data_IF_110346209118
#
_entry.id   IF_110346209118
#
_cell.length_a   1.000
_cell.length_b   1.000
_cell.length_c   1.000
_cell.angle_alpha   90.00
_cell.angle_beta   90.00
_cell.angle_gamma   90.00
#
_symmetry.space_group_name_H-M   'P 1'
#
loop_
_entity.id
_entity.type
_entity.pdbx_description
1 polymer ?
#
# COMPACT_ATOMS: atom_id res chain seq x y z
N UNK A 1 42.02 22.97 42.05
CA UNK A 1 40.88 22.15 41.83
C UNK A 1 39.98 23.32 40.96
N UNK A 2 39.27 24.59 41.65
CA UNK A 2 38.99 25.63 41.20
C UNK A 2 39.27 26.52 39.87
N UNK A 3 40.93 26.20 39.71
CA UNK A 3 41.15 26.61 38.04
C UNK A 3 41.26 25.67 37.12
N UNK A 4 41.09 24.38 37.12
CA UNK A 4 40.76 23.59 36.40
C UNK A 4 39.56 23.82 35.81
N UNK A 5 38.27 23.74 37.00
CA UNK A 5 37.21 23.84 36.54
C UNK A 5 36.51 25.43 35.26
N UNK A 6 37.35 26.08 35.76
CA UNK A 6 37.06 27.06 34.80
C UNK A 6 38.04 27.07 33.52
N UNK A 7 38.71 26.39 33.29
CA UNK A 7 39.72 25.88 31.89
C UNK A 7 38.99 24.93 31.46
N UNK A 8 38.43 23.89 32.20
CA UNK A 8 37.85 22.87 31.25
C UNK A 8 36.33 22.87 31.12
N UNK A 9 35.52 23.55 31.63
CA UNK A 9 34.28 23.58 31.48
C UNK A 9 33.56 24.41 30.09
N UNK A 10 34.29 25.71 29.93
CA UNK A 10 34.11 26.01 29.00
C UNK A 10 34.35 24.87 27.43
N UNK A 11 35.35 23.92 27.42
CA UNK A 11 35.72 23.16 26.78
C UNK A 11 34.74 22.06 26.55
N UNK A 12 34.28 21.68 27.98
CA UNK A 12 32.90 20.50 28.46
C UNK A 12 31.54 21.52 27.50
N UNK A 13 31.34 22.76 27.74
CA UNK A 13 30.19 23.42 27.09
C UNK A 13 30.08 23.06 25.87
N UNK A 14 31.21 23.43 25.05
CA UNK A 14 31.36 23.55 23.39
C UNK A 14 31.36 22.31 22.91
N UNK A 15 31.60 20.89 23.37
CA UNK A 15 31.63 19.86 23.13
C UNK A 15 30.02 19.08 23.49
N UNK A 16 29.73 19.91 24.40
CA UNK A 16 27.67 19.43 24.61
C UNK A 16 27.24 20.33 23.77
N UNK A 17 27.36 21.44 23.42
CA UNK A 17 26.96 22.00 22.42
C UNK A 17 27.26 22.11 21.10
N UNK A 18 27.94 21.03 20.36
CA UNK A 18 28.72 20.58 19.50
C UNK A 18 27.48 19.45 19.26
N UNK A 19 27.32 18.41 20.27
CA UNK A 19 26.49 17.08 20.39
C UNK A 19 25.22 17.52 19.99
N UNK A 20 24.83 18.48 21.02
CA UNK A 20 23.46 19.25 20.79
C UNK A 20 23.02 19.50 19.83
N UNK A 21 23.91 20.18 19.03
CA UNK A 21 23.90 20.51 17.55
C UNK A 21 23.50 19.55 16.59
N UNK A 22 24.69 18.72 16.77
CA UNK A 22 24.74 17.25 15.86
C UNK A 22 23.04 16.87 16.07
N UNK A 23 22.78 16.06 17.25
CA UNK A 23 21.54 15.90 17.69
C UNK A 23 20.57 15.99 17.25
N UNK A 24 20.50 17.81 16.61
CA UNK A 24 19.30 18.23 16.61
C UNK A 24 19.16 18.22 15.22
N UNK A 25 20.31 18.52 14.30
CA UNK A 25 20.61 18.43 12.48
C UNK A 25 20.42 16.71 12.00
N UNK A 26 21.29 15.79 12.56
CA UNK A 26 21.31 14.43 12.49
C UNK A 26 19.52 13.90 12.84
N UNK A 27 18.96 14.33 12.00
CA UNK A 27 17.85 13.67 11.56
C UNK A 27 16.92 13.53 12.60
N UNK A 28 15.37 13.16 12.82
CA UNK A 28 14.85 12.42 13.83
C UNK A 28 14.59 11.29 13.72
N UNK A 29 14.90 10.38 15.03
CA UNK A 29 14.53 9.00 14.88
C UNK A 29 13.55 8.75 13.87
N UNK A 30 13.73 7.73 13.27
CA UNK A 30 12.48 6.89 12.27
C UNK A 30 11.26 6.67 13.06
N UNK A 31 10.17 7.20 12.60
CA UNK A 31 8.95 7.19 13.62
C UNK A 31 8.76 5.84 14.37
N UNK A 32 8.35 5.93 15.20
CA UNK A 32 8.21 5.12 16.26
C UNK A 32 6.51 4.21 15.87
N UNK A 33 6.14 4.72 14.91
CA UNK A 33 4.41 4.31 14.79
C UNK A 33 4.18 4.49 13.12
N UNK A 34 3.56 3.80 12.62
CA UNK A 34 3.34 3.63 11.41
C UNK A 34 1.86 3.49 11.08
N UNK A 35 1.20 3.71 10.08
CA UNK A 35 -0.17 3.83 9.74
C UNK A 35 -0.13 2.77 8.28
N UNK A 36 -0.28 1.44 7.97
CA UNK A 36 -0.27 0.59 7.05
C UNK A 36 -1.36 0.17 6.68
N UNK A 37 -1.68 0.80 5.05
CA UNK A 37 -3.27 0.19 4.63
C UNK A 37 -2.87 -0.98 4.06
N UNK A 38 -3.83 -2.57 3.82
CA UNK A 38 -3.56 -3.68 3.60
C UNK A 38 -4.77 -4.07 2.22
N UNK A 39 -5.33 -4.98 2.94
CA UNK A 39 -5.98 -5.34 1.71
C UNK A 39 -7.30 -6.32 2.59
N UNK A 40 -8.52 -6.66 2.10
CA UNK A 40 -9.79 -7.03 2.55
C UNK A 40 -8.96 -8.91 3.53
N UNK A 41 -9.53 -9.18 4.93
CA UNK A 41 -9.36 -9.74 5.57
C UNK A 41 -8.86 -11.34 4.76
N UNK A 42 -8.02 -11.83 5.64
CA UNK A 42 -7.56 -13.02 4.80
C UNK A 42 -7.08 -13.20 3.39
N UNK A 43 -6.73 -11.97 2.73
CA UNK A 43 -6.06 -11.55 1.78
C UNK A 43 -4.45 -11.75 1.73
N UNK A 44 -3.87 -11.26 0.43
CA UNK A 44 -2.46 -11.27 0.56
C UNK A 44 -1.77 -10.14 1.00
N UNK A 45 -2.73 -9.42 1.02
CA UNK A 45 -1.86 -8.08 1.59
C UNK A 45 -2.18 -7.95 2.99
N UNK A 46 -3.11 -8.12 3.57
CA UNK A 46 -3.14 -8.26 5.12
C UNK A 46 -2.44 -9.38 5.83
N UNK A 47 -1.96 -10.95 5.16
CA UNK A 47 -1.24 -11.65 5.68
C UNK A 47 0.49 -10.59 5.12
N UNK A 48 0.28 -10.45 4.44
CA UNK A 48 2.22 -9.37 4.34
C UNK A 48 2.28 -7.93 5.42
N UNK A 49 0.63 -7.33 5.88
CA UNK A 49 0.72 -6.40 6.70
C UNK A 49 1.41 -6.96 8.39
N UNK A 50 0.76 -8.14 8.16
CA UNK A 50 0.58 -9.02 9.41
C UNK A 50 2.37 -9.22 9.61
N UNK A 51 3.14 -9.33 8.72
CA UNK A 51 4.77 -10.09 8.76
C UNK A 51 5.17 -8.93 9.00
N UNK A 52 5.10 -7.47 7.95
CA UNK A 52 5.66 -6.33 8.40
C UNK A 52 5.50 -5.91 9.87
N UNK A 53 4.23 -5.84 10.49
CA UNK A 53 4.39 -5.61 11.66
C UNK A 53 5.14 -6.64 12.84
N UNK A 54 5.22 -7.76 12.68
CA UNK A 54 6.03 -8.35 13.36
C UNK A 54 7.52 -8.32 13.17
N UNK A 55 7.82 -7.76 11.86
CA UNK A 55 9.21 -7.58 11.58
C UNK A 55 9.68 -6.02 11.70
N UNK A 56 9.10 -5.43 11.91
CA UNK A 56 9.20 -3.69 11.99
C UNK A 56 9.24 -3.53 14.33
N UNK A 57 8.19 -4.61 14.73
CA UNK A 57 8.13 -4.14 16.20
C UNK A 57 9.70 -5.27 16.60
N UNK A 58 10.15 -6.10 15.90
CA UNK A 58 11.72 -5.82 16.45
C UNK A 58 12.73 -4.48 16.61
N UNK A 59 12.56 -3.65 15.89
CA UNK A 59 13.29 -2.36 15.45
C UNK A 59 12.49 -1.53 16.48
N UNK A 60 11.72 -1.58 17.82
CA UNK A 60 10.24 -0.59 18.40
C UNK A 60 9.60 0.41 17.83
N UNK A 61 9.45 -0.47 16.19
CA UNK A 61 8.33 0.41 15.56
C UNK A 61 6.84 0.24 15.57
N UNK A 62 5.88 0.31 16.07
CA UNK A 62 4.68 -0.01 16.30
C UNK A 62 3.96 0.52 14.35
N UNK A 63 3.10 -0.67 14.05
CA UNK A 63 2.45 -0.95 12.94
C UNK A 63 1.04 -1.07 13.23
N UNK A 64 0.45 0.06 12.97
CA UNK A 64 -1.03 0.07 13.26
C UNK A 64 -1.63 -0.56 11.37
N UNK A 65 -1.90 -2.34 11.58
CA UNK A 65 -2.68 -2.34 10.07
C UNK A 65 -4.45 -1.49 10.01
N UNK A 66 -4.16 -1.03 8.93
CA UNK A 66 -5.53 -0.51 8.46
C UNK A 66 -6.33 -1.51 7.60
N UNK A 67 -7.26 -2.24 7.72
CA UNK A 67 -7.57 -3.19 6.21
C UNK A 67 -8.27 -1.97 5.39
N UNK A 68 -8.62 -2.28 4.13
CA UNK A 68 -9.09 -1.85 3.02
C UNK A 68 -10.02 -2.80 2.38
N UNK A 69 -10.90 -2.17 1.08
CA UNK A 69 -10.92 -3.29 -0.09
C UNK A 69 -10.07 -3.10 -1.17
N UNK A 70 -8.82 -3.08 -0.98
CA UNK A 70 -7.80 -3.15 -1.83
C UNK A 70 -6.49 -1.76 -2.12
N UNK A 71 -6.30 -2.10 -3.76
CA UNK A 71 -5.42 -0.75 -4.10
C UNK A 71 -5.99 0.51 -4.65
N UNK A 72 -7.50 0.68 -4.90
CA UNK A 72 -8.15 2.10 -4.95
C UNK A 72 -8.12 2.81 -3.78
N UNK A 73 -9.12 1.89 -2.34
CA UNK A 73 -8.82 2.42 -1.38
C UNK A 73 -7.42 2.49 -1.00
N UNK A 74 -6.81 1.65 -0.44
CA UNK A 74 -5.21 2.49 -0.89
C UNK A 74 -4.66 3.57 -0.78
N UNK A 75 -4.85 3.98 -2.08
CA UNK A 75 -4.59 5.25 -3.00
C UNK A 75 -5.00 6.48 -2.64
N UNK A 76 -6.84 6.05 -1.34
CA UNK A 76 -7.45 7.11 -1.48
C UNK A 76 -7.05 7.42 0.20
N UNK A 77 -6.74 6.29 0.99
CA UNK A 77 -6.47 6.30 2.09
C UNK A 77 -4.67 7.43 2.24
N UNK A 78 -3.85 6.63 1.35
CA UNK A 78 -2.87 7.52 1.05
C UNK A 78 -2.57 9.12 1.06
N UNK A 79 -3.63 9.39 0.45
CA UNK A 79 -4.15 10.74 -0.17
C UNK A 79 -4.88 11.48 0.43
N UNK A 80 -5.27 11.44 1.95
CA UNK A 80 -6.29 12.01 2.34
C UNK A 80 -5.67 12.97 3.14
N UNK A 81 -6.34 14.60 3.33
CA UNK A 81 -5.76 15.37 4.47
C UNK A 81 -6.08 15.33 5.52
N UNK A 82 -6.96 14.10 5.91
CA UNK A 82 -7.21 13.45 7.40
C UNK A 82 -7.30 12.28 7.81
N UNK A 83 -6.18 12.49 8.69
CA UNK A 83 -6.20 10.87 9.21
C UNK A 83 -5.19 9.69 7.66
N UNK A 84 -3.96 10.35 7.31
CA UNK A 84 -3.93 9.51 6.00
C UNK A 84 -3.24 8.42 6.92
N UNK A 85 -3.04 7.24 5.68
CA UNK A 85 -2.07 5.81 6.28
C UNK A 85 -0.50 6.53 5.62
N UNK A 86 0.24 5.95 6.29
CA UNK A 86 1.88 6.76 5.69
C UNK A 86 2.23 5.45 4.58
N UNK A 87 1.91 4.28 4.94
CA UNK A 87 2.70 3.55 3.66
C UNK A 87 1.06 2.25 3.15
N UNK A 88 1.60 1.97 2.23
CA UNK A 88 0.50 0.87 1.54
C UNK A 88 1.22 0.19 0.46
N UNK A 89 0.21 -1.19 0.78
CA UNK A 89 0.11 -2.17 -1.10
C UNK A 89 -0.47 -1.75 -2.25
N UNK A 90 -0.34 -1.44 -3.19
CA UNK A 90 -0.68 -1.11 -4.21
C UNK A 90 -0.43 -1.67 -5.95
N UNK A 91 -1.55 -2.66 -6.27
CA UNK A 91 -1.33 -3.31 -7.29
C UNK A 91 -0.72 -2.21 -8.89
N UNK A 92 0.25 -2.79 -9.22
CA UNK A 92 1.00 -1.90 -10.14
C UNK A 92 -0.46 -1.81 -11.08
N UNK A 93 -0.60 -0.17 -11.98
CA UNK A 93 -1.02 -0.16 -13.10
C UNK A 93 -2.34 0.48 -12.73
N UNK A 94 -3.13 0.71 -11.36
CA UNK A 94 -4.36 1.15 -10.46
C UNK A 94 -3.57 2.88 -10.46
N UNK A 95 -2.90 3.03 -9.82
CA UNK A 95 -2.28 4.05 -9.40
C UNK A 95 -1.86 5.11 -10.72
N UNK A 96 -2.49 6.52 -10.64
CA UNK A 96 -2.38 7.24 -11.64
C UNK A 96 -1.71 8.24 -10.89
N UNK A 97 -0.58 9.19 -11.74
CA UNK A 97 0.22 10.28 -11.30
C UNK A 97 -0.14 11.37 -11.38
N UNK A 98 -1.02 11.26 -12.38
CA UNK A 98 -1.98 12.96 -12.71
C UNK A 98 -2.81 13.76 -11.09
N UNK A 99 -3.60 11.85 -10.52
CA UNK A 99 -4.53 11.85 -9.35
C UNK A 99 -3.96 12.09 -7.88
N UNK A 100 -2.80 11.27 -8.19
CA UNK A 100 -1.96 11.15 -6.81
C UNK A 100 -0.38 11.41 -6.75
N UNK A 101 -0.13 12.95 -7.49
CA UNK A 101 1.11 13.66 -7.68
C UNK A 101 2.28 13.58 -6.53
N UNK A 102 1.72 13.73 -5.49
CA UNK A 102 2.47 13.46 -4.25
C UNK A 102 3.14 11.89 -3.57
N UNK A 103 1.90 10.80 -3.85
CA UNK A 103 2.28 9.76 -3.79
C UNK A 103 4.01 9.07 -4.19
N UNK A 104 4.29 8.40 -4.01
CA UNK A 104 5.84 7.69 -4.08
C UNK A 104 6.15 6.19 -3.86
N UNK A 105 6.26 5.59 -5.06
CA UNK A 105 6.44 4.32 -4.51
C UNK A 105 7.81 3.98 -4.07
N UNK A 106 7.96 2.82 -3.10
CA UNK A 106 9.20 2.42 -2.08
C UNK A 106 9.65 1.24 -2.71
N UNK A 107 9.16 0.47 -3.05
CA UNK A 107 9.68 -1.11 -3.81
C UNK A 107 8.36 -1.22 -4.73
N UNK A 108 8.85 -2.37 -5.44
CA UNK A 108 7.94 -3.35 -6.44
C UNK A 108 8.59 -4.57 -5.48
N UNK A 109 7.66 -5.64 -4.62
CA UNK A 109 7.58 -6.51 -3.95
C UNK A 109 7.38 -8.00 -4.97
N UNK A 110 6.62 -7.86 -5.85
CA UNK A 110 6.17 -9.47 -6.01
C UNK A 110 5.05 -9.33 -7.27
N UNK A 111 5.16 -10.18 -8.21
CA UNK A 111 4.29 -10.08 -9.19
C UNK A 111 3.08 -10.30 -8.93
N UNK A 112 2.30 -9.77 -9.37
CA UNK A 112 0.15 -10.11 -9.10
C UNK A 112 -0.28 -11.14 -10.11
N UNK A 113 0.01 -12.18 -11.13
CA UNK A 113 -0.79 -12.72 -11.99
C UNK A 113 -2.12 -12.47 -12.12
N UNK A 114 -2.60 -12.76 -12.97
CA UNK A 114 -4.10 -12.52 -13.50
C UNK A 114 -4.86 -14.52 -13.49
N UNK A 115 -5.39 -14.90 -12.38
CA UNK A 115 -6.32 -15.67 -12.57
C UNK A 115 -7.52 -16.18 -13.48
N UNK A 116 -7.40 -16.20 -14.22
CA UNK A 116 -8.82 -16.58 -15.03
C UNK A 116 -9.13 -18.28 -14.62
N UNK A 117 -10.45 -18.44 -14.28
CA UNK A 117 -11.31 -19.33 -13.75
C UNK A 117 -12.55 -19.64 -14.14
N UNK A 118 -12.65 -20.73 -15.49
CA UNK A 118 -13.48 -20.71 -16.68
C UNK A 118 -13.93 -22.22 -16.04
N UNK A 119 -15.41 -22.20 -16.03
CA UNK A 119 -16.24 -23.57 -16.26
C UNK A 119 -15.44 -24.49 -17.35
N UNK A 120 -15.37 -25.53 -17.65
CA UNK A 120 -14.82 -26.32 -19.07
C UNK A 120 -15.86 -26.20 -19.90
N UNK A 121 -17.04 -26.66 -19.50
CA UNK A 121 -18.60 -26.93 -20.40
C UNK A 121 -18.87 -25.24 -20.87
N UNK A 122 -18.35 -24.16 -20.58
CA UNK A 122 -18.29 -22.45 -20.75
C UNK A 122 -17.47 -21.82 -21.12
N UNK A 123 -16.01 -22.43 -21.78
CA UNK A 123 -15.11 -21.79 -21.97
C UNK A 123 -15.77 -20.90 -23.58
N UNK A 124 -15.47 -19.56 -23.45
CA UNK A 124 -15.39 -18.50 -24.59
C UNK A 124 -14.48 -19.06 -25.43
N UNK A 125 -14.48 -19.08 -27.05
CA UNK A 125 -13.68 -19.25 -28.23
C UNK A 125 -13.54 -18.18 -28.51
N UNK A 126 -14.34 -17.05 -28.01
CA UNK A 126 -14.26 -15.59 -28.71
C UNK A 126 -14.77 -14.78 -27.90
N UNK A 127 -14.31 -13.22 -28.17
CA UNK A 127 -15.34 -12.19 -27.03
C UNK A 127 -16.75 -12.09 -26.62
N UNK A 128 -17.65 -12.66 -28.03
CA UNK A 128 -18.84 -12.51 -28.17
C UNK A 128 -19.38 -13.47 -27.47
N UNK A 129 -18.47 -14.57 -26.92
CA UNK A 129 -19.41 -15.66 -25.91
C UNK A 129 -18.99 -15.33 -24.76
N UNK A 130 -18.56 -14.28 -24.50
CA UNK A 130 -18.81 -13.37 -23.11
C UNK A 130 -20.18 -12.68 -22.51
N UNK A 131 -20.64 -12.50 -23.74
CA UNK A 131 -21.99 -11.91 -23.62
C UNK A 131 -23.47 -12.86 -22.64
N UNK A 132 -23.73 -12.67 -22.15
CA UNK A 132 -24.76 -12.85 -20.72
C UNK A 132 -24.03 -13.60 -20.25
N UNK A 133 -22.77 -13.88 -19.88
CA UNK A 133 -22.00 -14.66 -18.77
C UNK A 133 -21.84 -13.76 -17.39
N UNK A 134 -21.91 -14.54 -16.21
CA UNK A 134 -21.88 -14.26 -15.12
C UNK A 134 -20.06 -14.42 -14.91
N UNK A 135 -19.86 -13.11 -14.15
CA UNK A 135 -18.44 -13.11 -14.40
C UNK A 135 -17.79 -12.35 -12.87
N UNK A 136 -16.95 -12.96 -12.16
CA UNK A 136 -16.88 -12.71 -10.98
C UNK A 136 -15.51 -12.16 -11.12
N UNK A 137 -15.47 -10.79 -10.79
CA UNK A 137 -14.36 -9.72 -11.28
C UNK A 137 -13.40 -8.96 -9.91
N UNK A 138 -13.71 -9.40 -8.70
CA UNK A 138 -13.21 -8.70 -7.83
C UNK A 138 -13.99 -8.51 -6.87
N UNK A 139 -13.48 -7.71 -5.50
CA UNK A 139 -13.86 -7.13 -4.85
C UNK A 139 -14.11 -5.72 -5.04
N UNK A 140 -15.46 -5.08 -4.94
CA UNK A 140 -15.35 -3.14 -5.82
C UNK A 140 -13.76 -2.56 -5.36
N UNK A 141 -13.29 -1.91 -5.87
CA UNK A 141 -12.22 -1.50 -6.01
C UNK A 141 -11.04 -1.67 -5.94
N UNK A 142 -10.64 -3.54 -5.53
CA UNK A 142 -9.97 -3.63 -5.63
C UNK A 142 -9.12 -3.58 -6.95
N UNK A 143 -7.74 -4.04 -7.44
CA UNK A 143 -7.22 -3.80 -8.30
C UNK A 143 -7.48 -5.20 -9.64
N UNK A 144 -7.83 -6.11 -8.82
CA UNK A 144 -8.49 -7.20 -9.65
C UNK A 144 -10.08 -6.85 -10.69
N UNK A 145 -10.63 -5.33 -9.71
CA UNK A 145 -12.05 -4.89 -10.54
C UNK A 145 -11.28 -4.15 -11.37
N UNK A 146 -10.45 -3.11 -11.27
CA UNK A 146 -10.01 -2.50 -11.83
C UNK A 146 -9.17 -2.82 -13.12
N UNK A 147 -8.45 -4.18 -13.24
CA UNK A 147 -7.99 -4.81 -14.24
C UNK A 147 -8.75 -5.48 -15.12
N UNK A 148 -9.66 -5.72 -14.14
CA UNK A 148 -11.35 -7.11 -15.28
C UNK A 148 -11.73 -5.68 -15.94
N UNK A 149 -12.26 -4.60 -15.79
CA UNK A 149 -13.25 -3.18 -16.05
C UNK A 149 -12.45 -3.28 -17.67
N UNK A 150 -11.13 -2.63 -17.37
CA UNK A 150 -9.93 -2.11 -18.24
C UNK A 150 -9.61 -3.24 -19.28
N UNK A 151 -9.56 -4.42 -19.06
CA UNK A 151 -9.71 -6.10 -19.99
C UNK A 151 -10.97 -5.71 -20.41
N UNK A 152 -12.02 -5.35 -20.13
CA UNK A 152 -13.17 -6.05 -20.74
C UNK A 152 -13.78 -4.85 -21.49
N UNK A 153 -13.59 -3.36 -21.45
CA UNK A 153 -12.75 -2.26 -22.19
C UNK A 153 -12.43 -2.31 -23.37
N UNK A 154 -11.27 -2.54 -23.52
CA UNK A 154 -10.25 -2.76 -24.57
C UNK A 154 -10.75 -3.59 -24.83
N UNK A 155 -11.38 -5.26 -24.79
CA UNK A 155 -11.91 -6.14 -25.78
C UNK A 155 -13.47 -5.59 -26.62
N UNK A 156 -14.06 -4.34 -26.01
CA UNK A 156 -15.32 -3.98 -26.43
C UNK A 156 -16.41 -4.74 -25.76
N UNK A 157 -16.32 -4.92 -24.38
CA UNK A 157 -17.56 -5.69 -24.22
C UNK A 157 -17.89 -4.84 -22.86
N UNK A 158 -18.95 -4.61 -23.79
CA UNK A 158 -20.10 -3.39 -22.68
C UNK A 158 -20.36 -3.90 -21.30
N UNK A 159 -20.46 -3.13 -20.50
CA UNK A 159 -21.25 -3.40 -18.93
C UNK A 159 -22.81 -4.38 -19.36
N UNK A 160 -23.45 -3.98 -20.10
CA UNK A 160 -24.54 -4.65 -20.54
C UNK A 160 -24.50 -6.27 -21.09
N UNK A 161 -23.36 -6.43 -21.46
CA UNK A 161 -23.29 -7.75 -22.45
C UNK A 161 -22.85 -8.96 -21.02
N UNK A 162 -21.98 -8.20 -20.29
CA UNK A 162 -21.58 -9.39 -18.89
C UNK A 162 -22.07 -8.94 -17.75
N UNK A 163 -22.58 -10.17 -17.03
CA UNK A 163 -23.21 -10.00 -15.56
C UNK A 163 -21.76 -9.76 -14.77
N UNK A 164 -21.58 -8.74 -14.25
CA UNK A 164 -20.02 -8.36 -13.61
C UNK A 164 -20.79 -8.55 -12.16
N UNK A 165 -19.83 -9.44 -11.43
CA UNK A 165 -20.33 -9.85 -9.51
C UNK A 165 -18.94 -9.07 -8.87
N UNK A 166 -19.42 -8.76 -8.05
CA UNK A 166 -18.45 -7.73 -6.74
C UNK A 166 -17.70 -8.63 -6.19
N UNK A 167 -17.10 -9.72 -6.69
CA UNK A 167 -16.53 -11.10 -5.58
C UNK A 167 -15.37 -11.47 -6.22
N UNK A 168 -14.27 -11.63 -5.16
CA UNK A 168 -13.46 -11.75 -5.02
C UNK A 168 -12.97 -13.71 -4.79
N UNK A 169 -11.91 -14.01 -5.22
CA UNK A 169 -11.10 -15.49 -4.51
C UNK A 169 -9.99 -14.52 -3.46
N UNK A 170 -10.79 -15.45 -1.97
CA UNK A 170 -9.18 -15.57 -1.07
C UNK A 170 -8.14 -15.89 -1.70
#
# INVERSE_FOLDING_TARGET
MRDALKVYAPLVLLVIAGFAVAAYFIRPAPPTSIRMATGSDGGAYAAFGEQYKAALAVDGIDVQLVPSEGSLANLQLLSREEDPVDVAFVQGGVGDRERYPHLVSLASLYPEPVWLFIRSAKAPSSTLDLNGLRMAIGADGSGSSVFAEGLLSTLGVSEEAVKRIAIGGA
#
